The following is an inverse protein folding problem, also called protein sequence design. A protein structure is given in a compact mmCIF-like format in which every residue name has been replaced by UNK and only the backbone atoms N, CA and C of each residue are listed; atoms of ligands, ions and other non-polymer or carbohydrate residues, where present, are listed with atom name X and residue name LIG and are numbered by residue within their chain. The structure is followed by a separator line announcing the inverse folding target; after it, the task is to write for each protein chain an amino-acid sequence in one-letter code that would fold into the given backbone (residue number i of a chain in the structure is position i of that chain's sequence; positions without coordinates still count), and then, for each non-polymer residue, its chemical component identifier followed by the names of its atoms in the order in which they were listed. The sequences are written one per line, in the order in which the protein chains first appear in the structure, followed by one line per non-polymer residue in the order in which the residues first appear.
data_IF_465564324308
#
_entry.id   IF_465564324308
#
_cell.length_a   1.000
_cell.length_b   1.000
_cell.length_c   1.000
_cell.angle_alpha   90.00
_cell.angle_beta   90.00
_cell.angle_gamma   90.00
#
_symmetry.space_group_name_H-M   'P 1'
#
loop_
_entity.id
_entity.type
_entity.pdbx_description
1 polymer ?
#
# COMPACT_ATOMS: atom_id res chain seq x y z
N UNK A 1 14.56 10.95 5.18
CA UNK A 1 13.96 9.31 4.57
C UNK A 1 13.71 10.02 2.98
N UNK A 2 13.91 8.88 2.29
CA UNK A 2 13.31 8.86 1.13
C UNK A 2 12.39 7.36 1.19
N UNK A 3 11.24 8.07 0.98
CA UNK A 3 10.02 6.46 1.45
C UNK A 3 9.85 6.02 -0.13
N UNK A 4 10.36 7.19 -1.57
CA UNK A 4 9.56 6.26 -2.82
C UNK A 4 11.33 6.32 -3.39
N UNK A 5 11.00 5.38 -4.36
CA UNK A 5 12.17 5.44 -5.66
C UNK A 5 13.13 4.28 -5.15
N UNK A 6 13.95 3.71 -5.84
CA UNK A 6 14.84 2.72 -5.83
C UNK A 6 15.80 2.54 -4.53
N UNK A 7 16.04 4.33 -4.36
CA UNK A 7 17.16 4.27 -2.92
C UNK A 7 16.31 4.21 -1.76
N UNK A 8 14.68 3.88 -1.26
CA UNK A 8 13.80 4.00 -0.78
C UNK A 8 14.38 2.62 0.37
N UNK A 9 15.02 1.52 -0.55
CA UNK A 9 14.31 -0.19 -0.35
C UNK A 9 13.19 0.08 0.14
N UNK A 10 11.90 0.53 -0.86
CA UNK A 10 10.57 0.45 -0.48
C UNK A 10 10.02 -0.25 -1.69
N UNK A 11 9.89 -0.96 -1.93
CA UNK A 11 8.57 -1.92 -3.19
C UNK A 11 7.26 -1.30 -2.84
N UNK A 12 7.06 -1.08 -4.57
CA UNK A 12 5.57 -0.57 -3.94
C UNK A 12 4.91 -1.39 -5.21
N UNK A 13 3.85 -1.90 -4.61
CA UNK A 13 2.78 -2.82 -5.21
C UNK A 13 1.55 -2.50 -5.56
N UNK A 14 1.05 -2.43 -6.70
CA UNK A 14 -0.41 -1.97 -6.69
C UNK A 14 -1.04 -3.30 -6.57
N UNK A 15 -2.25 -3.31 -5.66
CA UNK A 15 -3.53 -3.58 -5.48
C UNK A 15 -4.66 -3.15 -5.44
N UNK A 16 -6.07 -3.56 -5.27
CA UNK A 16 -7.18 -3.19 -5.13
C UNK A 16 -7.44 -3.43 -3.59
N UNK A 17 -7.91 -2.16 -3.38
CA UNK A 17 -7.59 -1.94 -1.27
C UNK A 17 -9.19 -1.40 -1.16
N UNK A 18 -9.72 -2.41 -0.88
CA UNK A 18 -11.89 -2.20 -0.47
C UNK A 18 -12.49 -1.60 -1.61
N UNK A 19 -11.80 -2.60 -2.93
CA UNK A 19 -12.52 -2.03 -3.99
C UNK A 19 -12.16 -0.95 -5.05
N UNK A 20 -11.42 0.28 -4.43
CA UNK A 20 -10.34 1.08 -4.69
C UNK A 20 -8.88 1.08 -5.43
N UNK A 21 -8.13 1.51 -6.42
CA UNK A 21 -7.32 1.61 -6.82
C UNK A 21 -6.36 1.75 -5.17
N UNK A 22 -5.02 0.96 -5.24
CA UNK A 22 -4.46 1.57 -4.14
C UNK A 22 -3.05 0.73 -4.32
N UNK A 23 -1.70 0.77 -3.45
CA UNK A 23 -0.27 0.18 -2.90
C UNK A 23 -0.26 0.02 -1.64
N UNK A 24 0.08 -1.17 -1.80
CA UNK A 24 1.29 -1.52 -0.93
C UNK A 24 2.13 -1.45 -0.74
N UNK A 25 2.83 -0.81 0.29
CA UNK A 25 4.68 -0.36 0.51
C UNK A 25 5.00 -1.55 1.40
N UNK A 26 6.12 -2.19 0.75
CA UNK A 26 6.87 -3.15 1.67
C UNK A 26 7.99 -2.18 1.64
N UNK A 27 8.43 -2.07 2.69
CA UNK A 27 9.84 -1.93 2.82
C UNK A 27 10.59 -3.44 3.99
N UNK A 28 11.88 -3.55 3.79
CA UNK A 28 12.62 -4.98 4.31
C UNK A 28 11.86 -5.89 4.80
N UNK A 29 10.48 -6.29 3.75
CA UNK A 29 10.12 -7.50 3.29
C UNK A 29 8.34 -7.29 4.62
N UNK A 30 8.30 -5.86 5.40
CA UNK A 30 7.33 -6.08 5.82
C UNK A 30 6.34 -4.93 5.15
N UNK A 31 5.42 -4.89 5.49
CA UNK A 31 4.02 -4.30 4.96
C UNK A 31 4.46 -2.99 5.84
N UNK A 32 4.65 -1.43 5.32
CA UNK A 32 4.92 -0.38 5.85
C UNK A 32 3.76 0.42 5.85
N UNK A 33 3.30 0.05 5.10
CA UNK A 33 1.74 1.09 4.17
C UNK A 33 0.78 0.64 3.55
N UNK A 34 0.07 1.50 3.49
CA UNK A 34 -1.37 0.75 2.38
C UNK A 34 -1.25 2.25 2.09
N UNK A 35 -1.55 2.64 0.71
CA UNK A 35 -2.36 4.08 0.28
C UNK A 35 -3.61 3.23 -0.37
N UNK A 36 -5.00 3.82 -0.13
CA UNK A 36 -5.86 3.91 -1.06
C UNK A 36 -6.22 5.25 -1.72
N UNK A 37 -6.07 5.18 -3.22
CA UNK A 37 -6.55 6.35 -4.08
C UNK A 37 -7.34 6.05 -4.13
N UNK A 38 -7.94 7.84 -4.15
CA UNK A 38 -9.38 7.96 -4.77
C UNK A 38 -9.27 8.59 -6.28
N UNK A 39 -10.04 7.98 -6.78
CA UNK A 39 -9.71 8.19 -8.88
C UNK A 39 -11.04 8.64 -9.11
N UNK A 40 -10.90 9.96 -10.10
CA UNK A 40 -11.91 10.44 -10.65
C UNK A 40 -11.56 11.05 -11.80
N UNK A 41 -12.36 10.54 -12.98
CA UNK A 41 -12.17 11.33 -14.26
C UNK A 41 -10.47 11.16 -14.74
N UNK A 42 -10.11 9.54 -14.33
CA UNK A 42 -8.87 9.22 -14.40
C UNK A 42 -7.86 10.23 -13.90
N UNK A 43 -7.72 10.47 -12.67
CA UNK A 43 -7.47 11.73 -11.51
C UNK A 43 -7.32 11.31 -10.38
N UNK A 44 -6.35 10.82 -9.73
CA UNK A 44 -6.11 10.89 -8.01
C UNK A 44 -6.51 12.14 -7.68
N UNK A 45 -7.50 11.92 -6.78
CA UNK A 45 -8.06 13.11 -6.01
C UNK A 45 -7.90 13.08 -4.74
N UNK A 46 -7.37 12.01 -4.02
CA UNK A 46 -7.15 11.81 -2.37
C UNK A 46 -6.30 10.63 -2.65
N UNK A 47 -5.45 10.43 -1.89
CA UNK A 47 -4.63 9.65 -1.19
C UNK A 47 -4.60 9.28 0.56
N UNK A 48 -4.88 8.68 0.59
CA UNK A 48 -4.88 8.19 2.15
C UNK A 48 -3.59 7.17 2.19
N UNK A 49 -3.03 7.15 3.48
CA UNK A 49 -2.12 6.63 3.61
C UNK A 49 -2.41 6.13 5.16
N UNK A 50 -1.91 4.76 5.20
CA UNK A 50 -2.64 3.88 6.66
C UNK A 50 -1.29 3.63 7.28
N UNK A 51 -0.66 3.74 8.07
CA UNK A 51 0.62 3.00 8.85
C UNK A 51 0.33 2.60 10.14
N UNK A 52 -0.67 2.57 10.77
CA UNK A 52 -0.65 1.63 12.39
C UNK A 52 -0.56 0.73 11.77
N UNK A 53 0.28 0.24 12.46
CA UNK A 53 0.80 -1.57 12.21
C UNK A 53 -0.63 -2.14 12.91
N UNK A 54 -1.38 -2.04 13.85
CA UNK A 54 -2.08 -2.52 13.70
C UNK A 54 -3.82 -2.46 12.74
N UNK A 55 -3.32 -1.94 12.44
CA UNK A 55 -4.04 -1.85 11.38
C UNK A 55 -3.72 -2.85 10.19
N UNK A 56 -2.70 -2.63 9.85
CA UNK A 56 -1.56 -3.31 9.21
C UNK A 56 -1.49 -4.53 9.49
N UNK A 57 -1.83 -5.09 10.59
CA UNK A 57 -2.19 -6.77 10.87
C UNK A 57 -3.27 -7.55 9.68
N UNK A 58 -4.36 -6.43 9.45
CA UNK A 58 -5.39 -7.31 8.38
C UNK A 58 -4.64 -7.42 7.29
N UNK A 59 -4.08 -6.53 6.76
CA UNK A 59 -3.11 -6.53 5.46
C UNK A 59 -2.27 -7.69 5.64
N UNK A 60 -1.75 -7.94 6.17
CA UNK A 60 -0.37 -8.84 6.42
C UNK A 60 -1.09 -10.26 6.08
N UNK A 61 -2.20 -10.14 6.92
CA UNK A 61 -3.26 -11.76 7.03
C UNK A 61 -3.93 -11.96 5.19
N UNK A 62 -4.76 -11.35 4.85
CA UNK A 62 -4.94 -11.31 3.81
C UNK A 62 -4.02 -11.69 2.55
N UNK A 63 -2.42 -10.70 2.31
CA UNK A 63 -1.60 -11.38 1.68
C UNK A 63 -1.20 -12.48 2.15
N UNK A 64 -1.29 -13.12 3.01
CA UNK A 64 -0.76 -14.69 3.47
C UNK A 64 -1.74 -15.64 3.00
N UNK A 65 -2.80 -15.27 2.50
CA UNK A 65 -4.05 -15.80 2.07
C UNK A 65 -4.38 -15.89 0.43
N UNK A 66 -3.37 -15.15 -0.16
CA UNK A 66 -3.17 -14.71 -1.95
C UNK A 66 -2.11 -14.39 -2.44
N UNK A 67 -1.35 -15.86 -2.28
CA UNK A 67 -0.13 -16.26 -2.74
C UNK A 67 -0.05 -16.04 -3.99
N UNK A 68 0.96 -14.95 -4.54
CA UNK A 68 0.84 -14.56 -5.69
C UNK A 68 1.61 -15.89 -7.14
#
# INVERSE_FOLDING_TARGET
MKFFGAPSGTTLMTREVNGEPGIIAIREGAVAAVLALNVRNGLVTRVYVVADSRKLAHVRRALARQPS
#
